data_IF_173131618843
#
_entry.id   IF_173131618843
#
_cell.length_a   1.000
_cell.length_b   1.000
_cell.length_c   1.000
_cell.angle_alpha   90.00
_cell.angle_beta   90.00
_cell.angle_gamma   90.00
#
_symmetry.space_group_name_H-M   'P 1'
#
loop_
_entity.id
_entity.type
_entity.pdbx_description
1 polymer ?
#
# COMPACT_ATOMS: atom_id res chain seq x y z
N UNK A 1 19.87 0.74 -19.79
CA UNK A 1 19.35 1.68 -20.38
C UNK A 1 17.84 0.92 -20.45
N UNK A 2 16.45 1.12 -20.26
CA UNK A 2 15.74 0.42 -20.55
C UNK A 2 14.58 0.63 -21.57
N UNK A 3 14.85 1.60 -22.17
CA UNK A 3 13.86 2.32 -23.18
C UNK A 3 12.67 2.81 -22.59
N UNK A 4 12.07 2.48 -21.67
CA UNK A 4 10.45 2.76 -21.24
C UNK A 4 10.62 4.52 -21.50
N UNK A 5 9.21 4.62 -22.13
CA UNK A 5 8.72 5.66 -22.33
C UNK A 5 8.12 6.64 -21.41
N UNK A 6 7.68 5.99 -19.77
CA UNK A 6 6.84 6.57 -18.76
C UNK A 6 7.20 5.87 -17.68
N UNK A 7 7.72 6.73 -16.96
CA UNK A 7 7.76 6.04 -15.75
C UNK A 7 6.81 6.70 -14.17
N UNK A 8 6.16 6.51 -13.78
CA UNK A 8 5.30 6.98 -11.91
C UNK A 8 4.74 6.47 -10.66
N UNK A 9 5.01 7.09 -10.31
CA UNK A 9 5.08 6.76 -8.65
C UNK A 9 5.48 7.72 -7.57
N UNK A 10 6.25 6.58 -6.71
CA UNK A 10 7.18 7.04 -5.40
C UNK A 10 8.86 8.25 -5.91
N UNK A 11 9.34 8.39 -5.74
CA UNK A 11 10.71 9.35 -5.67
C UNK A 11 11.34 8.04 -5.97
N UNK A 12 12.66 8.27 -6.48
CA UNK A 12 13.79 7.08 -6.85
C UNK A 12 15.17 7.49 -6.34
N UNK A 13 16.42 6.65 -5.70
CA UNK A 13 17.01 6.88 -5.12
C UNK A 13 18.06 8.30 -5.62
N UNK A 14 17.89 9.06 -4.85
CA UNK A 14 18.67 10.48 -4.97
C UNK A 14 20.11 10.44 -4.89
N UNK A 15 20.57 9.13 -4.81
CA UNK A 15 22.18 8.98 -3.79
C UNK A 15 22.96 9.37 -5.32
N UNK A 16 24.42 10.17 -4.83
CA UNK A 16 25.25 10.49 -5.86
C UNK A 16 25.96 9.38 -4.82
N UNK A 17 26.43 8.17 -4.97
CA UNK A 17 26.62 6.93 -4.65
C UNK A 17 28.44 6.87 -5.08
N UNK A 18 29.19 7.52 -4.10
CA UNK A 18 30.89 7.20 -4.10
C UNK A 18 30.86 8.00 -5.52
N UNK A 19 29.94 9.17 -5.77
CA UNK A 19 31.20 9.82 -7.16
C UNK A 19 29.91 9.31 -8.76
N UNK A 20 29.05 8.58 -8.26
CA UNK A 20 28.21 8.03 -9.34
C UNK A 20 27.02 9.11 -9.74
N UNK A 21 26.76 10.08 -11.28
CA UNK A 21 25.42 10.65 -10.97
C UNK A 21 24.55 9.96 -10.86
N UNK A 22 23.81 11.17 -10.40
CA UNK A 22 22.02 11.42 -9.27
C UNK A 22 21.51 10.55 -10.40
N UNK A 23 20.47 9.68 -10.50
CA UNK A 23 19.49 8.68 -11.90
C UNK A 23 18.77 9.81 -12.33
N UNK A 24 17.99 11.05 -11.88
CA UNK A 24 17.92 12.07 -11.63
C UNK A 24 18.50 12.56 -13.54
N UNK A 25 20.06 13.28 -13.09
CA UNK A 25 20.72 13.67 -14.08
C UNK A 25 20.78 12.81 -15.24
N UNK A 26 20.84 11.45 -15.11
CA UNK A 26 20.67 10.02 -16.01
C UNK A 26 19.36 10.15 -16.58
N UNK A 27 18.13 10.70 -16.36
CA UNK A 27 17.16 10.79 -16.90
C UNK A 27 16.71 11.84 -17.75
N UNK A 28 17.34 13.08 -17.46
CA UNK A 28 17.24 14.58 -17.96
C UNK A 28 18.51 14.04 -19.28
N UNK A 29 19.59 13.57 -18.90
CA UNK A 29 20.50 13.61 -20.17
C UNK A 29 19.96 12.26 -21.06
N UNK A 30 19.06 11.59 -20.46
CA UNK A 30 18.00 10.70 -21.62
C UNK A 30 16.81 11.00 -22.36
N UNK A 31 16.63 12.35 -22.00
CA UNK A 31 15.43 13.44 -22.58
C UNK A 31 14.12 13.32 -21.90
N UNK A 32 13.95 12.70 -20.79
CA UNK A 32 13.12 12.36 -19.75
C UNK A 32 12.73 13.85 -19.59
N UNK A 33 11.41 14.30 -19.50
CA UNK A 33 10.63 15.08 -18.28
C UNK A 33 10.54 14.81 -17.12
N UNK A 34 11.58 15.21 -16.32
CA UNK A 34 11.49 15.06 -14.74
C UNK A 34 10.34 15.87 -14.26
N UNK A 35 8.97 15.50 -13.14
CA UNK A 35 8.55 16.31 -12.65
C UNK A 35 8.17 16.08 -11.29
N UNK A 36 7.88 16.72 -10.62
CA UNK A 36 7.06 15.80 -9.46
C UNK A 36 5.55 16.96 -8.94
N UNK A 37 5.30 17.72 -10.11
CA UNK A 37 3.76 18.56 -10.15
C UNK A 37 3.10 17.93 -10.49
N UNK A 38 1.78 17.68 -9.32
CA UNK A 38 0.76 17.20 -10.09
C UNK A 38 -0.31 17.83 -11.12
N UNK A 39 -0.57 19.14 -10.89
CA UNK A 39 -0.65 20.20 -12.25
C UNK A 39 0.03 19.83 -13.34
N UNK A 40 1.25 19.77 -13.30
CA UNK A 40 2.30 19.29 -14.62
C UNK A 40 2.01 18.47 -15.12
N UNK A 41 2.29 16.92 -14.31
CA UNK A 41 1.94 15.52 -14.62
C UNK A 41 0.53 15.30 -15.17
N UNK A 42 -0.61 15.81 -14.50
CA UNK A 42 -2.23 15.99 -15.26
C UNK A 42 -2.50 16.88 -16.45
N UNK A 43 -1.22 17.66 -17.08
CA UNK A 43 -0.78 18.78 -17.93
C UNK A 43 -0.86 17.59 -19.37
N UNK A 44 0.08 17.04 -18.43
CA UNK A 44 0.88 16.23 -19.67
C UNK A 44 0.11 15.68 -21.56
N UNK A 45 0.35 15.55 -22.15
CA UNK A 45 0.19 14.99 -23.81
C UNK A 45 1.56 13.81 -24.39
N UNK A 46 0.77 13.45 -25.18
CA UNK A 46 1.73 12.57 -26.10
C UNK A 46 2.90 13.33 -26.25
N UNK A 47 2.69 14.47 -27.01
CA UNK A 47 3.84 15.25 -27.16
C UNK A 47 4.77 15.72 -25.80
N UNK A 48 5.11 15.16 -24.73
CA UNK A 48 5.90 15.36 -23.85
C UNK A 48 7.05 14.60 -24.04
N UNK A 49 6.69 13.40 -24.98
CA UNK A 49 7.79 12.28 -24.79
C UNK A 49 7.94 11.55 -24.16
N UNK A 50 9.21 10.90 -23.44
CA UNK A 50 9.86 10.32 -22.64
C UNK A 50 9.31 11.11 -21.04
N UNK A 51 8.56 10.81 -20.23
CA UNK A 51 8.50 11.17 -18.74
C UNK A 51 8.59 10.44 -17.34
N UNK A 52 9.39 11.03 -16.58
CA UNK A 52 9.47 10.73 -15.34
C UNK A 52 8.32 11.51 -14.16
N UNK A 53 7.08 11.19 -13.69
CA UNK A 53 6.01 11.82 -13.59
C UNK A 53 6.59 11.13 -11.60
N UNK A 54 6.86 11.93 -10.65
CA UNK A 54 7.19 11.76 -9.47
C UNK A 54 5.92 11.95 -8.67
N UNK A 55 5.02 11.37 -7.24
CA UNK A 55 4.23 11.74 -6.81
C UNK A 55 4.79 13.30 -6.18
N UNK A 56 4.10 14.26 -6.06
CA UNK A 56 4.65 15.43 -5.17
C UNK A 56 4.40 14.96 -3.67
N UNK A 57 3.71 14.26 -3.30
CA UNK A 57 4.05 13.68 -1.64
C UNK A 57 4.28 12.51 -1.56
N UNK A 58 5.74 12.19 -0.86
CA UNK A 58 5.96 11.29 -0.61
C UNK A 58 5.72 10.65 0.81
N UNK A 59 5.75 9.29 1.18
CA UNK A 59 5.65 8.47 2.53
C UNK A 59 6.62 7.55 2.50
N UNK A 60 7.20 7.28 4.05
CA UNK A 60 8.33 6.27 3.88
C UNK A 60 9.50 6.62 3.32
N UNK A 61 9.82 5.81 2.60
CA UNK A 61 11.02 5.07 1.99
C UNK A 61 10.96 5.59 0.47
N UNK A 62 10.18 7.11 0.35
CA UNK A 62 9.91 7.62 -0.88
C UNK A 62 8.86 7.12 -1.64
N UNK A 63 8.30 6.48 -0.91
CA UNK A 63 6.44 5.87 -1.95
C UNK A 63 5.62 6.63 -2.06
N UNK A 64 4.78 6.28 -2.71
CA UNK A 64 3.38 7.20 -2.76
C UNK A 64 2.62 6.94 -1.31
N UNK A 65 1.58 7.92 -0.88
CA UNK A 65 0.86 8.08 0.23
C UNK A 65 0.02 6.80 0.06
N UNK A 66 0.06 5.91 1.45
CA UNK A 66 -1.21 4.59 1.08
C UNK A 66 -2.64 5.97 1.09
N UNK A 67 -3.24 4.88 0.17
CA UNK A 67 -4.23 5.18 -0.45
C UNK A 67 -5.69 5.97 1.00
N UNK A 68 -5.72 5.88 2.36
CA UNK A 68 -6.46 5.82 3.40
C UNK A 68 -5.68 7.10 3.71
N UNK A 69 -4.12 7.75 3.47
CA UNK A 69 -3.42 8.66 4.06
C UNK A 69 -3.60 10.03 3.16
N UNK A 70 -4.29 9.38 1.62
CA UNK A 70 -4.33 10.27 0.97
C UNK A 70 -5.23 11.30 1.12
N UNK A 71 -4.75 12.67 0.18
CA UNK A 71 -5.39 14.13 0.27
C UNK A 71 -5.68 14.45 -0.64
N UNK A 72 -6.38 15.75 -0.93
CA UNK A 72 -7.28 16.24 -2.46
C UNK A 72 -6.35 16.59 -3.49
N UNK A 73 -5.00 16.71 -2.87
CA UNK A 73 -3.54 17.23 -3.50
C UNK A 73 -3.05 15.83 -4.13
N UNK A 74 -3.12 14.37 -4.10
CA UNK A 74 -2.34 13.39 -4.00
C UNK A 74 -2.51 12.90 -5.25
N UNK A 75 -1.54 12.37 -5.85
CA UNK A 75 -1.64 11.75 -7.18
C UNK A 75 -2.42 10.20 -6.61
N UNK A 76 -3.73 9.80 -7.15
CA UNK A 76 -4.07 8.11 -6.77
C UNK A 76 -3.15 7.38 -7.89
N UNK A 77 -3.24 6.09 -7.56
CA UNK A 77 -2.31 5.26 -8.84
C UNK A 77 -3.27 4.85 -9.96
N UNK A 78 -4.72 5.41 -9.99
CA UNK A 78 -5.51 5.38 -11.05
C UNK A 78 -5.50 6.54 -11.63
N UNK A 79 -5.31 7.47 -11.57
CA UNK A 79 -5.15 9.30 -11.91
C UNK A 79 -3.07 8.47 -12.82
N UNK A 80 -2.40 8.27 -12.41
CA UNK A 80 -1.27 8.19 -13.40
C UNK A 80 -1.15 6.70 -14.45
N UNK A 81 -1.99 5.79 -13.92
CA UNK A 81 -2.12 5.12 -15.29
C UNK A 81 -3.26 5.90 -15.89
N UNK A 82 -4.17 6.29 -15.79
CA UNK A 82 -5.22 6.90 -17.04
C UNK A 82 -4.15 8.00 -17.30
N UNK A 83 -3.22 8.37 -16.89
CA UNK A 83 -2.32 9.19 -17.77
C UNK A 83 -1.35 8.94 -18.57
N UNK A 84 -0.64 7.62 -18.11
CA UNK A 84 0.18 6.39 -18.51
C UNK A 84 -0.54 6.14 -19.70
N UNK A 85 -1.49 5.32 -19.64
CA UNK A 85 -2.64 5.24 -21.31
C UNK A 85 -2.72 6.28 -22.17
N UNK A 86 -2.70 8.00 -21.79
CA UNK A 86 -2.63 8.64 -22.11
C UNK A 86 -1.56 9.18 -23.44
N UNK A 87 -0.32 8.95 -22.52
CA UNK A 87 0.96 9.16 -23.04
C UNK A 87 1.48 8.31 -24.29
N UNK A 88 0.99 6.90 -23.64
CA UNK A 88 1.24 5.83 -24.21
C UNK A 88 0.40 5.32 -25.76
N UNK A 89 -0.59 5.60 -25.88
CA UNK A 89 -1.10 5.17 -26.79
C UNK A 89 -0.68 5.97 -28.11
N UNK A 90 -0.68 5.28 -29.13
CA UNK A 90 -0.05 5.25 -30.26
C UNK A 90 -0.54 3.99 -31.47
N UNK A 91 -0.23 4.03 -32.59
CA UNK A 91 -0.47 3.45 -33.73
C UNK A 91 0.54 1.90 -33.63
N UNK A 92 1.33 2.02 -32.70
CA UNK A 92 2.26 1.32 -32.44
C UNK A 92 1.91 -0.31 -31.61
N UNK A 93 0.84 0.44 -30.49
CA UNK A 93 0.48 -0.27 -29.39
C UNK A 93 1.46 0.47 -28.30
N UNK A 94 1.42 -0.02 -26.94
CA UNK A 94 2.00 0.06 -25.90
C UNK A 94 2.13 -1.39 -24.71
N UNK A 95 3.18 -1.84 -24.10
CA UNK A 95 3.00 -2.41 -22.78
C UNK A 95 3.43 -1.28 -21.48
N UNK A 96 2.77 -1.46 -20.76
CA UNK A 96 2.61 -0.90 -19.44
C UNK A 96 2.38 -1.50 -18.51
N UNK A 97 3.27 -1.58 -17.18
CA UNK A 97 3.16 -2.64 -16.21
C UNK A 97 2.82 -1.47 -15.11
N UNK A 98 1.84 -1.84 -14.02
CA UNK A 98 0.90 -1.33 -12.80
C UNK A 98 1.13 -2.16 -11.49
N UNK A 99 1.32 -1.47 -10.97
CA UNK A 99 2.09 -1.92 -9.08
C UNK A 99 1.12 -1.35 -8.31
N UNK A 100 0.27 -1.72 -7.62
CA UNK A 100 0.16 -1.43 -6.21
C UNK A 100 0.90 -2.12 -4.91
N UNK A 101 1.85 -1.66 -4.61
CA UNK A 101 3.06 -2.25 -3.72
C UNK A 101 2.52 -2.33 -2.24
N UNK A 102 1.48 -1.22 -2.04
CA UNK A 102 0.89 -1.40 -0.57
C UNK A 102 0.23 -1.92 -0.21
N UNK A 103 -0.61 -2.82 -1.03
CA UNK A 103 -0.97 -4.01 -0.23
C UNK A 103 -0.45 -5.17 0.45
N UNK A 104 0.98 -5.13 -0.22
CA UNK A 104 2.04 -5.77 0.68
C UNK A 104 2.71 -5.49 1.46
N UNK A 105 2.61 -3.96 2.07
CA UNK A 105 3.22 -3.10 2.85
C UNK A 105 2.14 -3.37 3.88
N UNK A 106 1.09 -3.39 3.75
CA UNK A 106 0.19 -2.91 4.49
C UNK A 106 -0.01 -4.38 5.27
N UNK A 107 0.20 -5.21 4.33
CA UNK A 107 -0.05 -6.78 4.78
C UNK A 107 1.20 -7.32 5.93
N UNK A 108 2.56 -6.76 5.43
CA UNK A 108 3.48 -6.67 6.72
C UNK A 108 3.32 -6.62 7.74
N UNK A 109 2.72 -5.17 7.79
CA UNK A 109 1.92 -4.27 9.15
C UNK A 109 0.76 -5.29 10.11
N UNK A 110 0.35 -6.31 9.01
CA UNK A 110 -0.88 -6.55 9.69
C UNK A 110 -2.09 -5.42 9.83
N UNK A 111 -2.17 -4.48 8.90
CA UNK A 111 -3.01 -3.36 8.95
C UNK A 111 -4.19 -3.52 7.64
N UNK A 112 -5.30 -3.88 8.28
CA UNK A 112 -6.13 -4.67 7.58
C UNK A 112 -7.38 -3.50 7.14
N UNK A 113 -7.01 -2.47 7.79
CA UNK A 113 -8.11 -1.15 6.59
C UNK A 113 -7.30 -0.18 6.04
N UNK A 114 -6.02 -0.21 6.25
CA UNK A 114 -4.49 0.12 4.99
C UNK A 114 -5.15 -0.36 3.75
N UNK A 115 -4.77 -2.11 3.81
CA UNK A 115 -4.79 -3.11 3.23
C UNK A 115 -6.09 -3.25 1.58
N UNK A 116 -7.15 -2.97 2.49
CA UNK A 116 -8.18 -2.72 2.09
C UNK A 116 -8.26 -1.54 1.03
N UNK A 117 -8.10 -0.60 1.93
CA UNK A 117 -7.78 1.15 0.97
C UNK A 117 -7.26 0.88 -0.28
N UNK A 118 -5.80 -0.13 0.07
CA UNK A 118 -5.07 0.01 -1.26
C UNK A 118 -5.99 -1.03 -2.12
N UNK A 119 -6.25 -2.19 -1.90
CA UNK A 119 -6.85 -2.84 -2.73
C UNK A 119 -8.13 -2.05 -3.60
N UNK A 120 -8.98 -1.23 -3.04
CA UNK A 120 -10.02 -0.72 -3.16
C UNK A 120 -9.65 0.46 -4.16
N UNK A 121 -7.81 0.60 -4.09
CA UNK A 121 -7.34 2.15 -4.94
C UNK A 121 -6.75 1.32 -6.14
N UNK A 122 -6.16 0.07 -6.24
CA UNK A 122 -6.12 -0.56 -7.47
C UNK A 122 -6.97 -1.37 -7.93
N UNK A 123 -8.55 -1.51 -7.74
CA UNK A 123 -9.80 -1.60 -8.50
C UNK A 123 -10.20 -0.17 -9.18
N UNK A 124 -9.79 0.56 -8.61
CA UNK A 124 -9.78 2.20 -9.46
C UNK A 124 -8.97 2.26 -10.50
N UNK A 125 -7.71 1.71 -10.43
CA UNK A 125 -6.52 1.46 -11.14
C UNK A 125 -6.93 0.76 -12.25
N UNK A 126 -7.57 -0.81 -12.39
CA UNK A 126 -8.18 -1.40 -13.22
C UNK A 126 -9.00 -0.74 -13.84
N UNK A 127 -10.09 0.07 -13.50
CA UNK A 127 -11.31 1.00 -13.96
C UNK A 127 -10.72 1.49 -15.02
N UNK A 128 -9.18 2.07 -14.78
CA UNK A 128 -8.65 3.46 -16.13
C UNK A 128 -8.16 1.84 -17.05
N UNK A 129 -7.81 0.98 -17.14
CA UNK A 129 -7.10 -0.04 -17.80
C UNK A 129 -8.11 -0.68 -18.52
N UNK A 130 -9.18 -0.85 -17.69
CA UNK A 130 -11.15 -1.48 -18.52
C UNK A 130 -11.34 -0.60 -19.04
N UNK A 131 -11.57 0.71 -18.80
CA UNK A 131 -12.05 1.66 -20.01
C UNK A 131 -11.51 1.54 -21.14
N UNK A 132 -10.07 2.04 -21.06
CA UNK A 132 -9.29 1.67 -22.37
C UNK A 132 -9.38 0.59 -22.99
N UNK A 133 -9.06 -1.04 -22.51
CA UNK A 133 -9.95 -2.17 -23.26
C UNK A 133 -11.15 -2.11 -23.97
N UNK A 134 -12.36 -1.53 -23.16
CA UNK A 134 -13.34 -1.47 -23.71
C UNK A 134 -13.23 -0.43 -25.00
N UNK A 135 -12.76 0.10 -25.49
CA UNK A 135 -12.85 1.18 -26.28
C UNK A 135 -11.53 0.53 -27.51
N UNK A 136 -11.05 -0.32 -27.14
CA UNK A 136 -10.28 -1.05 -27.82
C UNK A 136 -10.26 -2.56 -28.18
N UNK A 137 -11.43 -3.24 -28.29
CA UNK A 137 -11.43 -4.20 -27.66
C UNK A 137 -11.02 -5.92 -28.54
N UNK A 138 -10.69 -5.55 -29.69
CA UNK A 138 -9.83 -6.47 -30.06
C UNK A 138 -8.09 -6.59 -30.26
N UNK A 139 -7.84 -5.72 -29.40
CA UNK A 139 -6.10 -5.13 -29.63
C UNK A 139 -5.79 -5.04 -28.16
N UNK A 140 -6.53 -5.19 -27.01
CA UNK A 140 -6.20 -4.83 -25.68
C UNK A 140 -6.13 -5.91 -24.37
N UNK A 141 -5.01 -6.47 -24.23
CA UNK A 141 -5.09 -7.23 -23.37
C UNK A 141 -4.99 -6.69 -22.01
N UNK A 142 -6.02 -7.03 -20.82
CA UNK A 142 -5.36 -7.04 -19.10
C UNK A 142 -5.09 -8.21 -18.52
N UNK A 143 -3.56 -8.33 -17.91
CA UNK A 143 -3.57 -9.47 -17.31
C UNK A 143 -3.28 -8.60 -15.75
N UNK A 144 -4.11 -9.38 -14.43
CA UNK A 144 -3.90 -8.66 -13.03
C UNK A 144 -3.65 -10.06 -12.28
N UNK A 145 -2.50 -10.20 -11.79
CA UNK A 145 -2.35 -11.13 -10.79
C UNK A 145 -1.81 -10.12 -9.42
N UNK A 146 -1.67 -11.03 -8.16
CA UNK A 146 -0.18 -10.77 -7.01
C UNK A 146 1.35 -11.53 -7.58
N UNK A 147 1.88 -11.05 -7.24
CA UNK A 147 3.57 -11.54 -7.25
C UNK A 147 3.84 -12.78 -5.96
N UNK A 148 3.10 -12.72 -5.05
CA UNK A 148 2.80 -13.59 -3.77
C UNK A 148 1.57 -12.86 -2.64
N UNK A 149 1.54 -13.87 -1.85
CA UNK A 149 0.60 -13.44 -0.60
C UNK A 149 1.39 -12.81 0.72
N UNK A 150 0.98 -12.02 1.39
CA UNK A 150 2.01 -11.58 2.14
C UNK A 150 0.91 -11.24 3.73
N UNK A 151 1.22 -11.59 4.73
CA UNK A 151 0.71 -11.88 6.23
C UNK A 151 -0.12 -13.07 6.46
N UNK A 152 -0.47 -13.77 5.92
CA UNK A 152 -1.15 -14.98 6.00
C UNK A 152 -2.63 -14.52 6.92
N UNK A 153 -3.48 -13.67 5.90
CA UNK A 153 -4.88 -13.22 6.27
C UNK A 153 -5.68 -13.76 6.21
N UNK A 154 -6.52 -13.76 7.18
CA UNK A 154 -7.66 -14.64 7.74
C UNK A 154 -9.32 -13.89 7.81
N UNK A 155 -10.26 -13.92 6.88
CA UNK A 155 -11.23 -13.58 7.74
C UNK A 155 -12.12 -15.05 8.38
N UNK A 156 -11.91 -14.53 9.70
CA UNK A 156 -12.00 -15.75 10.64
C UNK A 156 -10.99 -15.24 11.93
N UNK A 157 -11.60 -14.80 12.96
CA UNK A 157 -10.64 -14.52 14.56
C UNK A 157 -11.22 -15.76 15.20
N UNK A 158 -10.38 -16.10 16.09
CA UNK A 158 -10.54 -17.15 17.41
C UNK A 158 -11.80 -15.90 18.89
N UNK A 159 -11.10 -14.99 18.62
CA UNK A 159 -12.52 -14.11 19.47
C UNK A 159 -13.55 -13.50 18.80
N UNK A 160 -13.62 -13.54 17.92
CA UNK A 160 -15.11 -13.48 17.00
C UNK A 160 -15.88 -14.68 16.34
N UNK A 161 -15.00 -16.27 16.57
CA UNK A 161 -16.04 -16.94 16.00
C UNK A 161 -15.96 -17.22 14.21
N UNK A 162 -17.42 -18.08 14.19
CA UNK A 162 -18.02 -17.46 12.64
C UNK A 162 -18.46 -15.70 12.55
N UNK A 163 -18.22 -14.71 13.45
CA UNK A 163 -18.49 -13.76 13.11
C UNK A 163 -17.94 -12.14 12.61
N UNK A 164 -17.90 -11.32 11.51
CA UNK A 164 -17.27 -10.64 11.20
C UNK A 164 -17.86 -9.43 11.76
N UNK A 165 -17.54 -8.39 11.54
CA UNK A 165 -17.56 -6.95 11.38
C UNK A 165 -16.69 -5.41 11.13
N UNK A 166 -16.80 -5.62 9.70
CA UNK A 166 -15.86 -5.15 8.69
C UNK A 166 -15.74 -3.68 9.20
N UNK A 167 -17.13 -3.19 9.03
CA UNK A 167 -17.46 -1.41 9.75
C UNK A 167 -16.38 -1.20 10.87
N UNK A 168 -16.08 -1.80 11.58
CA UNK A 168 -15.29 -1.96 12.66
C UNK A 168 -14.08 -1.03 12.03
N UNK A 169 -13.32 -1.81 10.63
CA UNK A 169 -12.30 -1.01 10.63
C UNK A 169 -12.14 0.34 10.02
N UNK A 170 -13.62 0.87 9.79
CA UNK A 170 -13.76 1.86 9.03
C UNK A 170 -13.08 3.29 10.53
N UNK A 171 -13.07 2.95 11.35
CA UNK A 171 -12.94 3.65 12.26
C UNK A 171 -11.04 4.14 12.24
N UNK A 172 -10.58 3.50 11.82
CA UNK A 172 -9.45 3.69 11.54
C UNK A 172 -9.27 4.87 10.34
N UNK A 173 -8.34 5.92 10.66
CA UNK A 173 -8.59 6.93 9.92
C UNK A 173 -7.28 7.01 9.11
N UNK A 174 -5.86 6.49 9.18
CA UNK A 174 -4.49 6.52 8.86
C UNK A 174 -4.18 5.60 9.20
N UNK A 175 -3.38 4.95 8.40
CA UNK A 175 -2.17 3.90 7.98
C UNK A 175 -1.23 3.73 9.39
N UNK A 176 -0.29 2.99 9.82
CA UNK A 176 0.15 2.97 10.77
C UNK A 176 1.31 3.52 10.56
N UNK A 177 1.55 3.97 9.37
CA UNK A 177 2.76 4.75 8.60
C UNK A 177 2.49 6.45 9.23
N UNK A 178 1.27 6.79 8.75
CA UNK A 178 0.97 8.41 9.23
C UNK A 178 0.23 7.93 10.51
N UNK A 179 0.05 7.16 11.44
CA UNK A 179 -0.36 7.13 12.29
C UNK A 179 0.98 7.36 13.45
N UNK A 180 1.81 6.73 12.81
CA UNK A 180 4.04 6.45 13.75
C UNK A 180 4.28 7.76 13.70
N UNK A 181 3.96 8.42 12.19
CA UNK A 181 4.70 9.84 12.09
C UNK A 181 3.74 10.89 13.39
N UNK A 182 2.55 10.89 13.49
CA UNK A 182 1.40 11.41 14.04
C UNK A 182 1.91 11.15 15.82
N UNK A 183 2.36 10.24 16.49
CA UNK A 183 2.49 9.84 17.51
C UNK A 183 4.03 10.34 17.53
N UNK A 184 4.94 9.88 17.07
CA UNK A 184 6.03 10.56 17.25
C UNK A 184 6.56 11.93 17.30
N UNK A 185 5.45 12.55 16.28
CA UNK A 185 5.41 14.35 16.54
C UNK A 185 5.35 14.57 17.56
N UNK A 186 4.22 14.06 18.23
CA UNK A 186 3.64 14.07 20.03
C UNK A 186 4.54 13.97 21.08
N UNK A 187 5.33 12.90 21.37
CA UNK A 187 6.45 12.28 21.69
C UNK A 187 7.76 12.86 21.83
N UNK A 188 8.14 13.85 20.48
CA UNK A 188 9.14 14.38 19.98
C UNK A 188 8.59 15.89 20.84
N UNK A 189 7.73 16.47 20.68
CA UNK A 189 7.39 17.77 21.41
C UNK A 189 6.92 17.67 22.76
N UNK A 190 6.52 16.25 23.73
CA UNK A 190 6.69 16.46 25.03
C UNK A 190 6.85 15.14 25.16
N UNK A 191 7.83 14.85 25.90
CA UNK A 191 8.96 13.20 26.17
C UNK A 191 7.89 13.05 27.32
N UNK A 192 7.52 13.58 28.45
CA UNK A 192 6.50 13.08 29.11
C UNK A 192 4.94 12.69 28.81
N UNK A 193 4.99 12.95 27.17
CA UNK A 193 3.53 11.97 26.90
C UNK A 193 3.18 10.81 27.52
N UNK A 194 2.15 11.20 28.27
CA UNK A 194 1.24 9.93 29.07
C UNK A 194 0.17 9.01 28.26
N UNK A 195 -0.05 7.74 29.05
CA UNK A 195 -0.94 7.24 28.32
C UNK A 195 -2.03 7.32 28.16
N UNK A 196 -2.55 7.66 29.19
CA UNK A 196 -4.07 9.09 28.94
C UNK A 196 -3.98 9.93 27.98
N UNK A 197 -3.26 10.26 27.74
CA UNK A 197 -3.03 11.57 26.33
C UNK A 197 -2.86 10.66 25.21
N UNK A 198 -2.12 9.74 25.59
CA UNK A 198 -2.14 8.81 23.85
C UNK A 198 -3.24 8.37 23.72
N UNK A 199 -4.22 7.62 24.83
CA UNK A 199 -5.56 7.39 24.57
C UNK A 199 -7.21 8.13 23.71
N UNK A 200 -6.48 9.77 23.94
CA UNK A 200 -6.84 10.83 22.53
C UNK A 200 -6.56 10.64 21.37
N UNK A 201 -5.32 10.64 21.31
CA UNK A 201 -5.14 9.93 19.96
C UNK A 201 -5.90 8.69 18.99
N UNK A 202 -6.02 7.55 20.02
CA UNK A 202 -6.59 6.17 19.91
C UNK A 202 -7.72 6.61 19.84
N UNK A 203 -8.11 7.28 20.42
CA UNK A 203 -10.33 7.78 20.60
C UNK A 203 -10.32 8.72 19.07
N UNK A 204 -9.38 9.69 18.55
CA UNK A 204 -9.53 10.30 17.39
C UNK A 204 -9.26 9.44 16.31
N UNK A 205 -8.29 8.74 15.84
CA UNK A 205 -7.35 7.55 14.94
C UNK A 205 -7.91 6.45 14.52
N UNK A 206 -8.67 5.77 15.99
CA UNK A 206 -9.32 4.66 15.26
C UNK A 206 -10.49 3.91 15.92
N UNK A 207 -10.99 5.28 16.41
CA UNK A 207 -12.46 4.99 17.25
C UNK A 207 -12.15 4.42 18.67
N UNK A 208 -11.32 3.82 19.23
CA UNK A 208 -11.10 2.68 20.43
C UNK A 208 -11.06 3.88 21.89
N UNK A 209 -11.94 3.49 22.68
CA UNK A 209 -11.61 4.49 23.51
C UNK A 209 -11.63 2.93 25.06
N UNK A 210 -11.44 3.95 26.24
CA UNK A 210 -10.72 3.07 27.64
C UNK A 210 -11.78 2.43 27.48
N UNK A 211 -11.94 1.69 29.04
CA UNK A 211 -13.00 0.75 29.37
C UNK A 211 -13.86 1.52 30.39
N UNK A 212 -14.73 1.63 30.12
CA UNK A 212 -16.22 2.29 31.07
C UNK A 212 -16.25 3.13 30.47
N UNK A 213 -15.78 3.71 29.39
CA UNK A 213 -15.67 5.20 28.48
C UNK A 213 -17.18 4.84 27.58
N UNK A 214 -17.96 5.46 27.20
CA UNK A 214 -19.20 5.14 26.03
C UNK A 214 -18.41 5.32 24.21
N UNK A 215 -19.05 4.65 23.05
CA UNK A 215 -18.62 4.68 22.28
C UNK A 215 -19.75 4.33 21.45
N UNK A 216 -19.71 4.92 20.49
CA UNK A 216 -21.07 4.51 19.49
C UNK A 216 -21.18 3.05 19.49
N UNK A 217 -20.03 2.65 19.12
CA UNK A 217 -20.39 0.65 18.97
C UNK A 217 -19.30 0.30 20.24
N UNK A 218 -20.32 -0.54 20.64
CA UNK A 218 -19.68 -1.52 22.43
C UNK A 218 -18.37 -2.27 22.21
N UNK A 219 -18.14 -2.70 20.47
CA UNK A 219 -17.27 -2.90 19.87
C UNK A 219 -15.82 -2.58 20.62
N UNK A 220 -15.98 -0.83 19.89
CA UNK A 220 -15.33 -0.13 20.60
C UNK A 220 -14.52 0.26 21.79
N UNK A 221 -15.26 -0.10 22.79
CA UNK A 221 -14.18 -0.07 24.02
C UNK A 221 -13.75 -1.30 24.20
N UNK A 222 -11.96 -0.76 24.38
CA UNK A 222 -11.24 -1.69 24.90
C UNK A 222 -11.51 -2.52 26.13
N UNK A 223 -11.09 -4.06 25.91
CA UNK A 223 -11.32 -4.95 27.13
C UNK A 223 -10.14 -4.35 27.64
N UNK A 224 -10.11 -5.34 28.66
CA UNK A 224 -9.32 -5.02 30.45
C UNK A 224 -8.13 -5.77 29.51
N UNK A 225 -8.00 -6.63 28.77
CA UNK A 225 -6.86 -7.25 28.29
C UNK A 225 -6.33 -6.62 26.95
N UNK A 226 -7.48 -5.87 25.95
CA UNK A 226 -6.43 -4.83 24.79
C UNK A 226 -6.27 -3.71 25.62
N UNK A 227 -6.71 -3.01 26.67
CA UNK A 227 -5.73 -2.09 27.13
C UNK A 227 -4.57 -2.32 27.54
N UNK A 228 -4.36 -3.32 28.56
CA UNK A 228 -3.11 -3.47 29.16
C UNK A 228 -2.12 -3.88 28.35
N UNK A 229 -2.51 -4.69 27.07
CA UNK A 229 -1.90 -4.72 25.97
C UNK A 229 -1.32 -3.26 25.18
N UNK A 230 -1.89 -2.69 25.07
CA UNK A 230 -1.89 -1.39 24.81
C UNK A 230 -1.02 -0.55 25.50
N UNK A 231 -1.43 -0.31 26.65
CA UNK A 231 -0.70 0.34 27.44
C UNK A 231 1.03 0.23 27.73
N UNK A 232 1.06 -1.64 27.69
CA UNK A 232 2.48 -2.03 27.29
C UNK A 232 3.12 -1.65 25.81
N UNK A 233 2.71 -1.70 25.29
CA UNK A 233 3.10 -1.56 23.56
C UNK A 233 3.21 -0.01 23.51
N UNK A 234 2.72 0.68 24.18
CA UNK A 234 2.95 2.67 24.47
C UNK A 234 4.13 2.68 25.26
N UNK A 235 4.33 1.74 26.36
CA UNK A 235 5.87 2.11 26.32
C UNK A 235 6.72 1.66 26.16
N UNK A 236 6.83 0.48 25.04
CA UNK A 236 7.60 -0.04 24.39
C UNK A 236 8.10 0.93 23.16
N UNK A 237 7.41 1.80 22.60
CA UNK A 237 6.92 2.47 21.14
C UNK A 237 7.83 3.99 21.84
N UNK A 238 7.52 4.13 23.42
CA UNK A 238 8.40 5.32 23.49
C UNK A 238 10.45 5.18 23.99
N UNK A 239 10.25 3.97 23.67
CA UNK A 239 11.74 3.94 23.26
C UNK A 239 12.37 3.83 22.36
N UNK A 240 13.62 4.62 22.01
CA UNK A 240 14.32 4.49 20.56
C UNK A 240 14.65 2.66 20.36
N UNK A 241 14.09 2.80 18.95
CA UNK A 241 14.51 1.78 18.23
C UNK A 241 15.44 1.14 18.44
N UNK A 242 16.46 1.46 18.92
CA UNK A 242 18.17 0.70 19.65
C UNK A 242 17.78 0.03 20.79
N UNK A 243 17.22 0.61 21.47
CA UNK A 243 16.78 0.00 23.01
C UNK A 243 15.28 -0.37 23.38
N UNK A 244 14.40 -1.28 22.41
CA UNK A 244 13.44 -2.04 21.84
C UNK A 244 14.05 -3.33 22.42
N UNK A 245 12.99 -4.21 22.97
CA UNK A 245 13.57 -5.98 23.15
C UNK A 245 13.71 -6.05 21.45
N UNK A 246 14.34 -7.52 21.43
CA UNK A 246 14.66 -7.66 19.71
C UNK A 246 14.50 -9.30 20.16
N UNK A 247 14.07 -10.10 21.33
CA UNK A 247 13.53 -11.25 21.45
C UNK A 247 12.35 -11.74 20.48
N UNK A 248 12.15 -12.88 20.72
CA UNK A 248 11.06 -13.63 20.10
C UNK A 248 10.05 -13.54 20.12
N UNK A 249 9.57 -12.66 21.42
CA UNK A 249 8.25 -12.54 22.03
C UNK A 249 7.96 -11.45 21.53
N UNK A 250 8.77 -10.46 21.50
CA UNK A 250 8.65 -9.01 20.94
C UNK A 250 8.63 -8.74 19.45
N UNK A 251 9.34 -9.33 18.72
CA UNK A 251 9.12 -9.77 17.14
C UNK A 251 7.84 -10.39 17.07
N UNK A 252 7.36 -11.51 17.42
CA UNK A 252 5.71 -12.16 17.37
C UNK A 252 4.67 -10.92 17.66
N UNK A 253 4.84 -10.15 18.59
CA UNK A 253 4.25 -9.09 18.99
C UNK A 253 3.87 -7.97 17.81
N UNK A 254 5.53 -7.86 17.66
CA UNK A 254 4.98 -6.38 16.85
C UNK A 254 5.96 -6.35 15.67
N UNK A 255 6.73 -7.60 14.89
CA UNK A 255 7.06 -7.87 13.60
C UNK A 255 8.04 -7.12 13.38
N UNK A 256 8.86 -6.45 14.19
CA UNK A 256 9.92 -4.78 13.92
C UNK A 256 9.42 -3.73 13.70
N UNK A 257 7.76 -3.20 13.77
CA UNK A 257 7.21 -2.30 13.61
C UNK A 257 6.85 -1.52 14.77
N UNK A 258 6.69 -0.27 14.94
CA UNK A 258 6.19 0.53 16.25
C UNK A 258 5.19 -0.46 16.91
N UNK A 259 5.38 -0.40 18.32
CA UNK A 259 4.66 -1.59 19.04
C UNK A 259 3.41 -1.29 19.11
N UNK A 260 3.23 0.52 19.36
CA UNK A 260 1.94 1.36 19.31
C UNK A 260 1.49 1.48 18.05
N UNK A 261 1.05 1.93 17.36
CA UNK A 261 0.24 1.44 15.89
C UNK A 261 0.00 -0.27 15.73
N UNK A 262 0.89 -0.88 15.47
CA UNK A 262 0.41 -2.30 15.39
C UNK A 262 -0.47 -2.64 16.40
N UNK A 263 -0.22 -2.62 18.03
CA UNK A 263 -1.15 -2.93 18.57
C UNK A 263 -2.70 -2.70 18.51
N UNK A 264 -2.70 -1.17 18.45
CA UNK A 264 -3.85 -0.95 17.40
C UNK A 264 -4.50 -1.34 16.11
N UNK A 265 -3.81 -1.56 15.23
CA UNK A 265 -4.32 -2.28 13.82
C UNK A 265 -4.32 -3.59 14.60
N UNK A 266 -3.64 -4.61 15.10
CA UNK A 266 -4.55 -5.85 15.86
C UNK A 266 -5.76 -5.69 16.44
N UNK A 267 -5.85 -4.84 17.44
CA UNK A 267 -7.39 -4.70 17.98
C UNK A 267 -8.26 -4.74 17.16
N UNK A 268 -8.08 -3.67 16.26
CA UNK A 268 -9.16 -3.39 15.14
C UNK A 268 -9.55 -4.95 14.17
N UNK A 269 -8.48 -5.42 13.96
CA UNK A 269 -8.49 -6.64 12.80
C UNK A 269 -9.45 -7.61 13.54
N UNK A 270 -9.01 -7.87 15.22
CA UNK A 270 -9.26 -8.83 15.76
C UNK A 270 -11.06 -8.99 16.15
N UNK A 271 -11.09 -7.26 16.30
CA UNK A 271 -12.83 -6.52 16.19
C UNK A 271 -13.64 -7.18 15.11
N UNK A 272 -12.77 -6.93 14.24
CA UNK A 272 -13.38 -7.38 12.64
C UNK A 272 -13.37 -8.56 12.22
N UNK A 273 -12.99 -9.37 13.36
CA UNK A 273 -12.75 -10.88 12.85
C UNK A 273 -11.80 -11.08 11.49
N UNK A 274 -11.01 -10.59 11.66
CA UNK A 274 -9.60 -10.54 10.72
C UNK A 274 -8.39 -11.14 12.04
N UNK A 275 -7.86 -12.10 11.22
CA UNK A 275 -6.85 -12.79 12.08
C UNK A 275 -5.08 -12.54 10.77
N UNK A 276 -4.23 -12.58 11.32
CA UNK A 276 -3.24 -12.54 10.73
C UNK A 276 -1.86 -14.04 11.18
N UNK A 277 -1.05 -14.43 10.46
CA UNK A 277 -0.18 -15.76 11.14
C UNK A 277 1.25 -15.38 10.58
N UNK A 278 1.76 -14.44 10.00
CA UNK A 278 3.02 -13.99 9.76
C UNK A 278 2.76 -12.32 9.44
N UNK A 279 4.31 -11.61 9.57
CA UNK A 279 4.58 -10.46 8.90
C UNK A 279 5.52 -10.55 7.57
N UNK A 280 5.31 -11.70 7.29
CA UNK A 280 5.67 -11.89 5.76
C UNK A 280 5.34 -12.79 4.96
N UNK A 281 5.62 -13.13 3.55
CA UNK A 281 4.82 -13.45 2.60
C UNK A 281 4.51 -15.19 2.95
N UNK A 282 3.58 -15.49 2.54
CA UNK A 282 3.08 -16.99 2.73
C UNK A 282 3.42 -17.54 0.98
N UNK A 283 3.62 -18.68 1.18
CA UNK A 283 3.01 -19.57 -0.75
C UNK A 283 1.78 -19.96 -0.87
N UNK A 284 0.80 -19.09 -0.69
CA UNK A 284 -0.31 -19.63 -1.10
C UNK A 284 -0.61 -18.75 -2.43
N UNK A 285 -0.98 -20.05 -3.24
CA UNK A 285 -1.50 -19.80 -5.21
C UNK A 285 -1.83 -18.53 -4.82
N UNK A 286 -1.86 -17.58 -5.68
CA UNK A 286 -2.04 -15.91 -6.43
C UNK A 286 -2.88 -16.49 -7.36
N UNK A 287 -3.98 -15.35 -7.73
CA UNK A 287 -4.98 -15.51 -8.97
C UNK A 287 -4.40 -14.91 -9.71
N UNK A 288 -4.71 -15.59 -11.13
CA UNK A 288 -4.03 -14.30 -12.50
C UNK A 288 -5.95 -14.41 -13.19
N UNK A 289 -6.13 -12.76 -13.09
CA UNK A 289 -7.09 -12.13 -13.78
C UNK A 289 -6.36 -11.97 -15.48
N UNK A 290 -7.44 -12.19 -15.84
CA UNK A 290 -7.30 -11.61 -17.86
C UNK A 290 -8.74 -11.43 -18.32
N UNK A 291 -8.35 -10.47 -19.13
CA UNK A 291 -9.24 -9.74 -19.88
C UNK A 291 -8.90 -9.23 -21.17
N UNK A 292 -9.34 -9.43 -22.13
CA UNK A 292 -9.21 -8.69 -23.80
C UNK A 292 -9.28 -9.93 -24.41
N UNK A 293 -8.08 -9.51 -25.46
CA UNK A 293 -7.45 -10.09 -26.74
C UNK A 293 -6.54 -11.14 -26.10
N UNK A 294 -6.40 -12.34 -26.26
CA UNK A 294 -5.90 -13.30 -25.81
C UNK A 294 -6.04 -13.96 -24.55
N UNK A 295 -6.94 -13.58 -23.83
CA UNK A 295 -7.59 -13.69 -22.47
C UNK A 295 -7.29 -15.20 -21.92
N UNK A 296 -7.90 -15.79 -22.81
CA UNK A 296 -8.22 -17.66 -22.79
C UNK A 296 -6.48 -18.37 -22.47
N UNK A 297 -5.79 -17.68 -22.65
CA UNK A 297 -4.40 -18.74 -22.58
C UNK A 297 -3.75 -18.54 -21.10
N UNK A 298 -4.46 -17.54 -19.82
CA UNK A 298 -4.57 -17.48 -18.93
C UNK A 298 -5.28 -17.97 -17.88
N UNK A 299 -6.11 -19.33 -18.08
CA UNK A 299 -7.03 -20.15 -17.70
C UNK A 299 -5.61 -21.39 -17.31
N UNK A 300 -6.44 -21.82 -15.98
CA UNK A 300 -5.56 -23.34 -15.52
C UNK A 300 -4.73 -22.52 -14.38
N UNK A 301 -3.57 -23.55 -13.84
CA UNK A 301 -2.79 -23.34 -12.78
C UNK A 301 -1.52 -23.52 -13.79
N UNK A 302 -0.57 -22.83 -13.27
CA UNK A 302 0.65 -22.84 -13.87
C UNK A 302 1.58 -22.40 -12.79
N UNK A 303 2.87 -21.87 -13.13
CA UNK A 303 4.18 -21.19 -12.30
C UNK A 303 4.24 -19.81 -13.01
N UNK A 304 4.72 -19.03 -11.96
CA UNK A 304 4.73 -17.30 -12.87
C UNK A 304 5.64 -17.35 -14.05
N UNK A 305 6.42 -18.05 -14.14
CA UNK A 305 7.48 -17.86 -15.63
C UNK A 305 6.05 -18.24 -16.58
N UNK A 306 5.05 -18.64 -16.67
CA UNK A 306 4.16 -18.87 -17.91
C UNK A 306 3.90 -17.77 -18.43
N UNK A 307 3.50 -16.70 -17.32
CA UNK A 307 3.18 -15.76 -17.41
C UNK A 307 3.80 -14.67 -18.77
N UNK A 308 5.40 -14.81 -18.78
CA UNK A 308 5.92 -14.22 -19.69
C UNK A 308 6.07 -14.65 -20.96
N UNK A 309 5.98 -15.58 -20.88
CA UNK A 309 6.35 -17.22 -22.03
C UNK A 309 4.75 -16.57 -22.58
N UNK A 310 3.80 -16.96 -21.48
CA UNK A 310 2.11 -16.00 -22.65
C UNK A 310 2.32 -15.46 -23.53
N UNK A 311 2.45 -13.65 -22.75
CA UNK A 311 2.49 -12.29 -23.03
C UNK A 311 3.75 -12.39 -24.32
N UNK A 312 4.28 -13.16 -24.48
CA UNK A 312 5.79 -12.89 -25.38
C UNK A 312 5.50 -13.56 -26.78
N UNK A 313 4.77 -14.65 -26.36
CA UNK A 313 3.88 -15.07 -28.21
C UNK A 313 2.82 -14.65 -28.13
N UNK A 314 2.29 -13.97 -27.14
CA UNK A 314 0.97 -12.87 -28.14
C UNK A 314 1.13 -11.79 -28.51
N UNK A 315 2.83 -11.13 -28.50
CA UNK A 315 2.90 -9.76 -28.86
C UNK A 315 3.93 -10.10 -30.18
N UNK A 316 4.54 -11.60 -30.77
CA UNK A 316 5.15 -12.07 -31.31
C UNK A 316 6.62 -12.00 -31.14
N UNK A 317 7.15 -11.87 -29.86
CA UNK A 317 8.68 -12.51 -29.49
C UNK A 317 8.95 -13.90 -29.05
N UNK A 318 8.26 -14.48 -29.68
CA UNK A 318 8.03 -15.82 -29.10
C UNK A 318 7.70 -16.85 -30.25
#
# INVERSE_FOLDING_TARGET
>A
DSGFDYFAGGAISKAEDGGNKSIYTILEEKGYLVTDSAQEILSLNAAAGKVYAQSPRLQDSGSMPYAMDMDADDLSLALLVGKGIELLDNENGFFMMVESGKIDWACHANDAAAEINDLLAFDAAIDEALAFAQAHPQETLIVVTGDHETGGMTIGYAGTGYNTAFDILENQKLSYVAFDEKFNARLKADSLFSFSEALDLVAADFGLVAPGKTASNKALVLSDLEYAKLEQAFTQAKLPSSQRSVDDQYKLLYGGYNPFSITLTHILNNKAGIGWTSYAHTGTPVSVYAYGSGSERFSGSYDNTEIYHKLAALVGLV
#
